data_IF_741958662165
#
_entry.id   IF_741958662165
#
_cell.length_a   1.000
_cell.length_b   1.000
_cell.length_c   1.000
_cell.angle_alpha   90.00
_cell.angle_beta   90.00
_cell.angle_gamma   90.00
#
_symmetry.space_group_name_H-M   'P 1'
#
loop_
_entity.id
_entity.type
_entity.pdbx_description
1 polymer ?
#
# COMPACT_ATOMS: atom_id res chain seq x y z
N UNK A 1 10.71 -32.33 -22.94
CA UNK A 1 10.93 -31.78 -22.13
C UNK A 1 11.06 -30.06 -22.26
N UNK A 2 9.59 -29.70 -21.99
CA UNK A 2 9.84 -27.97 -22.32
C UNK A 2 10.86 -27.34 -21.20
N UNK A 3 11.63 -26.38 -21.65
CA UNK A 3 12.39 -25.68 -20.78
C UNK A 3 11.72 -24.26 -20.64
N UNK A 4 11.21 -24.36 -19.32
CA UNK A 4 10.52 -23.06 -18.94
C UNK A 4 11.01 -21.82 -17.57
N UNK A 5 12.16 -21.16 -18.50
CA UNK A 5 13.35 -20.81 -18.06
C UNK A 5 14.20 -19.59 -18.75
N UNK A 6 13.31 -19.26 -19.83
CA UNK A 6 13.59 -18.09 -20.71
C UNK A 6 12.27 -17.42 -21.43
N UNK A 7 11.72 -16.36 -20.60
CA UNK A 7 10.81 -15.29 -20.97
C UNK A 7 9.91 -14.27 -20.09
N UNK A 8 10.80 -13.90 -19.45
CA UNK A 8 10.50 -13.02 -18.26
C UNK A 8 11.26 -11.92 -18.38
N UNK A 9 11.84 -11.46 -19.45
CA UNK A 9 12.52 -10.33 -19.93
C UNK A 9 12.47 -9.39 -20.82
N UNK A 10 11.08 -9.94 -21.59
CA UNK A 10 10.96 -9.34 -23.01
C UNK A 10 9.04 -8.80 -22.39
N UNK A 11 9.01 -7.51 -22.03
CA UNK A 11 7.39 -6.78 -22.30
C UNK A 11 7.85 -6.04 -20.48
N UNK A 12 8.18 -5.13 -20.69
CA UNK A 12 7.52 -3.70 -19.96
C UNK A 12 8.23 -2.44 -20.13
N UNK A 13 8.51 -2.17 -21.58
CA UNK A 13 7.94 -0.84 -21.90
C UNK A 13 6.71 -0.61 -22.31
N UNK A 14 5.76 -0.95 -20.98
CA UNK A 14 3.80 -1.03 -21.66
C UNK A 14 3.47 0.35 -21.62
N UNK A 15 3.42 1.65 -22.23
CA UNK A 15 2.86 2.81 -21.93
C UNK A 15 1.71 2.21 -20.52
N UNK A 16 1.96 3.14 -19.78
CA UNK A 16 1.21 3.55 -18.46
C UNK A 16 -0.34 3.10 -19.15
N UNK A 17 -1.44 3.06 -18.96
CA UNK A 17 -2.79 3.35 -18.74
C UNK A 17 -2.84 5.09 -18.70
N UNK A 18 -3.12 5.57 -19.21
CA UNK A 18 -3.20 6.73 -19.17
C UNK A 18 -3.85 7.46 -17.44
N UNK A 19 -4.75 6.55 -16.71
CA UNK A 19 -5.02 7.07 -15.75
C UNK A 19 -4.04 7.12 -14.67
N UNK A 20 -2.99 6.05 -14.66
CA UNK A 20 -2.12 5.21 -14.42
C UNK A 20 -0.90 6.56 -14.34
N UNK A 21 -0.59 7.04 -15.52
CA UNK A 21 0.37 7.91 -15.73
C UNK A 21 -0.26 8.93 -15.07
N UNK A 22 -1.61 9.32 -14.93
CA UNK A 22 -1.77 10.76 -14.39
C UNK A 22 -1.99 10.71 -12.73
N UNK A 23 -2.04 9.49 -11.99
CA UNK A 23 -1.75 9.13 -10.61
C UNK A 23 -0.48 9.53 -10.66
N UNK A 24 0.36 9.15 -11.12
CA UNK A 24 1.80 9.54 -10.74
C UNK A 24 2.35 10.73 -10.92
N UNK A 25 1.93 11.21 -12.17
CA UNK A 25 2.57 12.51 -12.42
C UNK A 25 1.93 13.66 -10.93
N UNK A 26 0.81 13.16 -10.41
CA UNK A 26 0.25 14.15 -9.51
C UNK A 26 0.55 13.53 -8.47
N UNK A 27 0.79 12.51 -8.01
CA UNK A 27 1.73 12.10 -6.77
C UNK A 27 3.45 12.80 -6.77
N UNK A 28 4.02 12.58 -7.95
CA UNK A 28 5.20 13.35 -7.71
C UNK A 28 5.15 14.89 -7.92
N UNK A 29 4.28 15.62 -8.31
CA UNK A 29 3.91 17.29 -8.33
C UNK A 29 3.78 17.42 -6.72
N UNK A 30 2.40 16.52 -5.86
CA UNK A 30 2.65 16.91 -4.34
C UNK A 30 3.39 16.52 -3.41
N UNK A 31 4.50 15.45 -3.88
CA UNK A 31 5.80 15.26 -3.31
C UNK A 31 6.48 16.55 -3.42
N UNK A 32 6.67 16.91 -4.65
CA UNK A 32 7.41 17.89 -4.74
C UNK A 32 7.04 19.42 -3.95
N UNK A 33 5.96 19.51 -3.84
CA UNK A 33 5.08 20.75 -3.50
C UNK A 33 5.38 21.13 -1.72
N UNK A 34 5.52 19.57 -1.19
CA UNK A 34 5.49 19.50 0.06
C UNK A 34 6.72 19.08 0.77
N UNK A 35 8.12 19.24 0.02
CA UNK A 35 9.24 18.55 0.08
C UNK A 35 9.09 17.18 0.76
N UNK A 36 8.41 16.35 0.22
CA UNK A 36 8.33 15.26 0.67
C UNK A 36 9.39 13.99 -0.37
N UNK A 37 10.43 14.10 0.05
CA UNK A 37 11.95 13.47 -0.79
C UNK A 37 12.09 11.99 0.09
N UNK A 38 11.34 10.81 -0.04
CA UNK A 38 11.70 9.29 0.17
C UNK A 38 13.26 9.15 -0.39
N UNK A 39 14.00 8.56 0.21
CA UNK A 39 15.84 8.64 -0.52
C UNK A 39 15.32 7.75 -2.08
N UNK A 40 14.36 7.28 -2.44
CA UNK A 40 13.66 5.90 -3.37
C UNK A 40 12.67 6.44 -3.71
N UNK A 41 12.26 7.94 -4.02
CA UNK A 41 10.99 8.37 -4.64
C UNK A 41 10.78 7.87 -5.65
N UNK A 42 12.02 7.93 -6.61
CA UNK A 42 11.22 7.64 -8.29
C UNK A 42 10.46 5.96 -8.20
N UNK A 43 11.34 5.45 -7.33
CA UNK A 43 11.09 3.77 -6.88
C UNK A 43 9.43 3.59 -6.27
N UNK A 44 9.53 4.75 -5.38
CA UNK A 44 8.41 4.68 -4.51
C UNK A 44 7.16 5.23 -5.61
N UNK A 45 7.46 5.99 -6.60
CA UNK A 45 6.40 6.49 -7.79
C UNK A 45 5.63 5.47 -8.58
N UNK A 46 7.05 4.36 -9.38
CA UNK A 46 6.76 3.46 -9.77
C UNK A 46 5.82 3.19 -9.36
N UNK A 47 6.37 1.92 -8.21
CA UNK A 47 5.41 0.78 -7.29
C UNK A 47 3.71 1.35 -6.85
N UNK A 48 4.08 2.69 -6.36
CA UNK A 48 2.23 2.97 -6.53
C UNK A 48 1.87 3.03 -7.80
N UNK A 49 2.35 3.71 -8.82
CA UNK A 49 1.44 3.54 -10.38
C UNK A 49 1.00 2.01 -10.37
N UNK A 50 2.06 0.80 -10.42
CA UNK A 50 1.88 -0.31 -10.52
C UNK A 50 0.79 -0.62 -9.34
N UNK A 51 0.69 -0.65 -8.21
CA UNK A 51 -0.26 -0.70 -7.23
C UNK A 51 -1.58 0.24 -7.78
N UNK A 52 -1.40 1.23 -8.55
CA UNK A 52 -2.63 1.74 -9.04
C UNK A 52 -3.56 1.10 -9.82
N UNK A 53 -2.86 0.56 -10.63
CA UNK A 53 -3.36 -0.39 -12.46
C UNK A 53 -4.06 -1.53 -11.49
N UNK A 54 -3.04 -2.44 -10.61
CA UNK A 54 -3.67 -3.58 -10.19
C UNK A 54 -4.94 -3.49 -9.39
N UNK A 55 -4.94 -2.19 -8.12
CA UNK A 55 -5.71 -2.02 -8.06
C UNK A 55 -7.23 -1.65 -9.08
N UNK A 56 -7.57 -0.59 -9.59
CA UNK A 56 -8.38 -0.62 -11.02
C UNK A 56 -8.90 -2.00 -11.84
N UNK A 57 -7.75 -2.58 -11.44
CA UNK A 57 -8.27 -4.46 -12.28
C UNK A 57 -9.17 -5.00 -11.16
N UNK A 58 -8.78 -5.06 -9.95
CA UNK A 58 -9.13 -5.74 -8.82
C UNK A 58 -10.62 -4.94 -8.15
N UNK A 59 -10.82 -3.92 -8.07
CA UNK A 59 -11.37 -2.92 -7.74
C UNK A 59 -13.23 -2.93 -8.71
N UNK A 60 -13.21 -3.78 -10.17
CA UNK A 60 -13.66 -4.22 -11.03
C UNK A 60 -14.48 -5.40 -10.22
N UNK A 61 -13.99 -6.40 -9.79
CA UNK A 61 -14.19 -7.66 -9.19
C UNK A 61 -14.51 -7.73 -7.61
N UNK A 62 -13.83 -6.77 -6.71
CA UNK A 62 -13.90 -7.19 -5.13
C UNK A 62 -14.38 -5.11 -5.09
N UNK A 63 -15.30 -5.29 -4.21
CA UNK A 63 -14.95 -3.33 -3.80
C UNK A 63 -14.00 -3.12 -2.76
N UNK A 64 -12.86 -2.56 -2.86
CA UNK A 64 -11.54 -2.42 -2.46
C UNK A 64 -11.65 -1.08 -2.14
N UNK A 65 -12.38 -0.26 -2.81
CA UNK A 65 -12.44 1.43 -2.78
C UNK A 65 -13.42 1.84 -3.77
N UNK A 66 -14.22 3.16 -3.13
CA UNK A 66 -14.76 3.63 -3.79
C UNK A 66 -13.47 5.13 -4.28
N UNK A 67 -12.51 5.03 -3.93
CA UNK A 67 -11.93 6.16 -4.81
C UNK A 67 -10.78 5.67 -5.75
N UNK A 68 -11.75 5.46 -7.46
CA UNK A 68 -11.07 5.36 -8.78
C UNK A 68 -10.66 6.23 -9.33
N UNK A 69 -10.61 7.64 -8.48
CA UNK A 69 -10.28 8.60 -9.72
C UNK A 69 -8.70 9.02 -9.68
N UNK A 70 -7.54 8.76 -10.50
CA UNK A 70 -6.65 9.02 -10.43
C UNK A 70 -5.71 9.98 -9.37
N UNK A 71 -6.85 11.42 -10.00
CA UNK A 71 -6.25 12.94 -9.15
C UNK A 71 -6.78 12.81 -7.88
N UNK A 72 -7.63 11.88 -7.63
CA UNK A 72 -7.82 11.73 -6.39
C UNK A 72 -7.17 10.73 -4.95
N UNK A 73 -7.36 9.80 -6.32
CA UNK A 73 -6.14 8.39 -5.48
C UNK A 73 -4.65 8.73 -5.16
N UNK A 74 -4.31 9.89 -5.75
CA UNK A 74 -2.82 10.64 -5.98
C UNK A 74 -3.17 11.30 -4.17
N UNK A 75 -4.03 11.82 -4.55
CA UNK A 75 -3.95 12.74 -3.01
C UNK A 75 -4.28 11.92 -1.87
N UNK A 76 -5.36 11.55 -1.95
CA UNK A 76 -5.88 10.94 -0.49
C UNK A 76 -5.64 9.74 0.04
N UNK A 77 -5.10 8.71 -1.34
CA UNK A 77 -4.54 6.83 -0.57
C UNK A 77 -3.03 6.81 -1.26
N UNK A 78 -2.53 7.67 -1.44
CA UNK A 78 -1.37 7.39 -1.60
C UNK A 78 -0.22 8.85 -0.88
N UNK A 79 -0.37 10.37 -1.68
CA UNK A 79 0.49 11.08 -1.10
C UNK A 79 0.10 11.30 1.01
N UNK A 80 -1.08 11.11 1.16
CA UNK A 80 -1.51 11.53 2.75
C UNK A 80 -1.13 9.90 3.17
N UNK A 81 -0.88 8.52 2.98
CA UNK A 81 -0.17 7.43 3.38
C UNK A 81 1.56 7.95 3.41
N UNK A 82 1.92 8.45 2.08
CA UNK A 82 2.88 9.17 2.28
C UNK A 82 3.61 9.94 3.40
N UNK A 83 2.77 10.73 3.14
CA UNK A 83 2.75 12.08 4.50
C UNK A 83 2.96 11.50 5.76
N UNK A 84 2.61 10.75 6.28
CA UNK A 84 2.30 10.10 7.47
C UNK A 84 4.24 9.77 7.96
N UNK A 85 4.99 8.96 7.26
CA UNK A 85 6.13 9.03 7.39
C UNK A 85 7.05 10.24 8.04
N UNK A 86 6.85 11.36 7.62
CA UNK A 86 7.32 12.32 8.60
C UNK A 86 7.26 12.53 9.90
N UNK A 87 6.02 11.55 10.61
CA UNK A 87 6.05 11.36 11.85
C UNK A 87 6.59 9.79 12.34
N UNK A 88 6.94 9.70 11.94
CA UNK A 88 7.51 7.75 11.38
C UNK A 88 9.10 7.97 13.06
N UNK A 89 8.93 7.79 13.49
CA UNK A 89 10.58 7.53 13.98
C UNK A 89 11.30 6.35 13.22
N UNK A 90 12.58 6.55 12.97
CA UNK A 90 13.30 5.39 12.44
C UNK A 90 13.83 4.24 13.63
N UNK A 91 13.29 4.56 14.88
CA UNK A 91 13.06 3.79 15.98
C UNK A 91 12.16 2.41 15.84
N UNK A 92 11.18 2.69 15.23
CA UNK A 92 10.07 1.49 14.91
C UNK A 92 10.83 1.19 13.90
N UNK A 93 10.11 -0.10 13.87
CA UNK A 93 10.66 -1.50 13.28
C UNK A 93 9.40 -2.19 13.26
N UNK A 94 8.62 -2.54 13.38
CA UNK A 94 7.15 -3.40 13.67
C UNK A 94 6.02 -2.28 13.34
N UNK A 95 5.13 -2.47 12.62
CA UNK A 95 4.05 -1.85 12.16
C UNK A 95 2.76 -2.81 12.33
N UNK A 96 1.87 -2.47 12.50
CA UNK A 96 0.60 -3.21 11.99
C UNK A 96 -0.59 -2.19 11.29
N UNK A 97 -1.09 -2.44 10.11
CA UNK A 97 -1.86 -1.69 9.74
C UNK A 97 -3.27 -1.96 9.77
N UNK A 98 -4.53 -1.92 10.23
CA UNK A 98 -5.41 -2.17 10.96
C UNK A 98 -6.63 -1.84 9.96
N UNK A 99 -7.47 -2.84 9.50
CA UNK A 99 -8.51 -2.67 8.53
C UNK A 99 -7.89 -1.94 6.98
N UNK A 100 -6.71 -2.57 6.60
CA UNK A 100 -5.69 -1.92 5.82
C UNK A 100 -6.61 -1.77 4.23
N UNK A 101 -7.69 -2.73 3.74
CA UNK A 101 -8.31 -2.50 2.59
C UNK A 101 -7.68 -2.55 1.74
N UNK A 102 -7.45 -1.82 0.38
CA UNK A 102 -6.45 -1.59 -0.02
C UNK A 102 -5.63 -1.34 -0.41
N UNK A 103 -4.72 -1.48 0.85
CA UNK A 103 -3.86 -1.51 1.40
C UNK A 103 -3.13 -0.47 1.75
N UNK A 104 -3.95 0.51 2.59
CA UNK A 104 -3.42 2.21 2.77
C UNK A 104 -4.08 2.36 4.52
N UNK A 105 -2.94 3.05 5.19
CA UNK A 105 -1.98 3.74 4.75
C UNK A 105 -0.38 2.30 4.22
N UNK A 106 -0.94 1.29 4.97
CA UNK A 106 0.33 -0.06 4.96
C UNK A 106 1.24 0.29 3.96
N UNK A 107 0.64 -0.18 3.01
CA UNK A 107 1.43 -0.30 1.46
C UNK A 107 2.39 0.64 1.21
N UNK A 108 1.56 1.98 1.39
CA UNK A 108 2.63 2.99 1.04
C UNK A 108 3.39 3.37 2.11
N UNK A 109 3.55 3.17 3.10
CA UNK A 109 4.48 3.57 4.30
C UNK A 109 5.68 2.15 3.91
N UNK A 110 5.07 0.73 3.59
CA UNK A 110 6.17 -0.08 3.27
C UNK A 110 6.88 0.37 1.75
N UNK A 111 6.18 1.09 1.13
CA UNK A 111 7.28 1.96 -0.03
C UNK A 111 8.06 2.64 0.11
N UNK A 112 7.70 3.16 1.09
CA UNK A 112 8.52 4.51 1.39
C UNK A 112 9.72 4.33 2.99
N UNK A 113 9.03 2.96 3.26
CA UNK A 113 9.92 2.90 4.88
C UNK A 113 10.91 1.35 4.52
N UNK A 114 11.51 0.62 3.73
CA UNK A 114 11.79 -0.06 2.77
C UNK A 114 12.23 -1.32 4.33
N UNK A 115 12.67 -0.63 5.59
CA UNK A 115 13.55 -1.24 6.88
C UNK A 115 12.22 -1.71 7.65
N UNK A 116 10.50 -0.69 7.53
CA UNK A 116 10.16 -0.90 8.49
C UNK A 116 8.96 -1.99 7.94
N UNK A 117 8.60 -3.75 8.90
CA UNK A 117 8.30 -4.48 8.93
C UNK A 117 6.82 -4.39 9.01
N UNK A 118 6.30 -4.48 8.16
CA UNK A 118 4.36 -3.79 8.42
C UNK A 118 3.76 -5.30 8.02
N UNK A 119 2.53 -5.24 8.84
CA UNK A 119 1.78 -6.35 8.68
C UNK A 119 0.58 -5.77 8.58
N UNK A 120 -0.24 -6.22 6.84
CA UNK A 120 -1.86 -5.49 6.48
C UNK A 120 -2.59 -6.83 7.13
N UNK A 121 -3.22 -5.74 8.18
CA UNK A 121 -4.49 -6.95 8.78
C UNK A 121 -5.69 -6.24 8.33
N UNK A 122 -6.83 -7.60 7.72
CA UNK A 122 -8.02 -7.48 6.74
C UNK A 122 -8.51 -8.95 7.19
N UNK A 123 -9.62 -8.74 7.69
CA UNK A 123 -10.56 -10.41 7.94
C UNK A 123 -11.12 -10.31 6.45
N UNK A 124 -11.33 -9.63 5.46
CA UNK A 124 -12.08 -9.82 4.13
C UNK A 124 -11.06 -10.77 3.33
N UNK A 125 -11.48 -12.13 3.23
CA UNK A 125 -9.97 -12.82 2.21
C UNK A 125 -9.57 -12.26 0.76
N UNK A 126 -11.23 -11.84 0.42
CA UNK A 126 -10.88 -11.34 -1.18
C UNK A 126 -9.85 -10.36 -1.01
N UNK A 127 -9.95 -8.90 -0.33
CA UNK A 127 -9.21 -7.81 0.11
C UNK A 127 -8.02 -8.52 0.44
N UNK A 128 -7.50 -9.46 1.27
CA UNK A 128 -6.52 -10.16 1.76
C UNK A 128 -5.31 -11.02 0.61
N UNK A 129 -6.45 -11.61 -0.29
CA UNK A 129 -6.13 -11.98 -1.41
C UNK A 129 -5.24 -10.73 -2.49
N UNK A 130 -6.26 -10.16 -2.27
CA UNK A 130 -5.41 -8.38 -3.19
C UNK A 130 -4.24 -8.17 -2.74
N UNK A 131 -4.20 -7.99 -1.56
CA UNK A 131 -3.10 -7.63 -0.74
C UNK A 131 -1.73 -8.61 -0.95
N UNK A 132 -2.57 -9.67 -1.66
CA UNK A 132 -0.92 -11.20 -1.53
C UNK A 132 -0.29 -10.93 -2.87
N UNK A 133 -1.45 -10.41 -3.66
CA UNK A 133 -1.04 -10.11 -5.46
C UNK A 133 -0.28 -8.57 -5.73
N UNK A 134 -0.85 -7.68 -4.65
CA UNK A 134 -0.03 -6.40 -4.60
C UNK A 134 1.33 -6.41 -3.81
N UNK A 135 1.41 -7.26 -3.13
CA UNK A 135 2.83 -7.52 -2.32
C UNK A 135 3.92 -8.60 -3.10
N UNK A 136 3.34 -9.63 -4.09
CA UNK A 136 4.30 -10.36 -4.61
C UNK A 136 4.59 -9.72 -6.24
N UNK A 137 2.98 -8.89 -6.83
CA UNK A 137 3.51 -8.07 -8.02
C UNK A 137 4.91 -6.92 -8.00
N UNK A 138 4.85 -5.93 -6.60
CA UNK A 138 5.57 -5.28 -5.94
C UNK A 138 6.94 -5.33 -5.59
N UNK A 139 7.22 -7.10 -5.88
CA UNK A 139 8.24 -7.33 -4.82
C UNK A 139 8.31 -6.44 -3.40
N UNK A 140 7.77 -6.90 -2.74
CA UNK A 140 7.50 -5.85 -1.21
C UNK A 140 7.71 -7.30 -0.09
N UNK A 141 8.98 -7.04 0.30
CA UNK A 141 9.92 -8.03 1.19
C UNK A 141 9.75 -7.82 2.71
N UNK A 142 9.20 -6.99 3.01
CA UNK A 142 8.82 -5.98 4.13
C UNK A 142 7.21 -5.69 4.44
N UNK A 143 6.58 -6.88 4.21
CA UNK A 143 5.06 -7.30 4.09
C UNK A 143 4.88 -8.73 4.54
N UNK A 144 3.79 -8.34 5.68
CA UNK A 144 3.44 -10.02 5.94
C UNK A 144 1.85 -9.25 5.59
N UNK A 145 0.45 -10.17 5.62
CA UNK A 145 -0.72 -10.16 5.48
C UNK A 145 -0.97 -11.21 6.35
N UNK A 146 -1.93 -10.25 6.96
CA UNK A 146 -2.44 -11.39 8.15
C UNK A 146 -4.36 -11.39 7.52
N UNK A 147 -4.89 -12.80 7.49
CA UNK A 147 -6.19 -12.45 6.55
C UNK A 147 -7.07 -12.70 8.42
N UNK A 148 -6.99 -11.84 8.96
CA UNK A 148 -7.65 -12.33 10.41
C UNK A 148 -8.04 -10.92 11.20
N UNK A 149 -8.89 -10.79 12.55
CA UNK A 149 -8.99 -9.47 12.77
C UNK A 149 -7.65 -9.41 13.56
N UNK A 150 -7.40 -7.99 14.09
CA UNK A 150 -6.64 -7.57 14.81
C UNK A 150 -6.59 -8.18 15.80
N UNK A 151 -7.45 -8.42 17.30
CA UNK A 151 -8.00 -8.94 18.28
C UNK A 151 -7.69 -9.91 18.56
N UNK A 152 -7.11 -11.09 17.08
CA UNK A 152 -6.56 -12.30 17.21
C UNK A 152 -5.07 -12.51 16.75
N UNK A 153 -4.59 -11.32 16.90
CA UNK A 153 -3.29 -11.31 16.51
C UNK A 153 -2.62 -11.02 18.11
N UNK A 154 -1.80 -11.83 18.14
CA UNK A 154 -0.85 -12.41 19.37
C UNK A 154 0.80 -11.13 19.81
N UNK A 155 1.10 -10.58 18.22
CA UNK A 155 2.13 -9.72 18.07
C UNK A 155 2.01 -8.37 18.21
N UNK A 156 3.03 -8.00 19.78
CA UNK A 156 3.41 -6.60 19.48
C UNK A 156 3.81 -5.88 18.30
N UNK A 157 3.58 -4.62 18.39
CA UNK A 157 3.96 -3.92 17.38
C UNK A 157 4.55 -2.87 17.81
N UNK A 158 5.75 -1.95 17.12
CA UNK A 158 5.73 -0.40 18.00
C UNK A 158 5.07 0.21 17.19
N UNK A 159 3.83 0.41 16.04
CA UNK A 159 3.14 1.17 15.34
C UNK A 159 2.20 0.67 15.18
N UNK A 160 0.61 1.19 15.09
CA UNK A 160 -0.54 0.91 14.60
C UNK A 160 -1.03 1.93 14.02
N UNK A 161 -1.01 1.59 12.84
CA UNK A 161 -1.84 2.71 11.72
C UNK A 161 -3.24 1.87 11.87
N UNK A 162 -4.52 2.81 11.40
CA UNK A 162 -5.88 3.02 11.07
C UNK A 162 -6.32 3.56 10.15
N UNK A 163 -7.50 3.59 9.77
CA UNK A 163 -7.95 4.35 8.36
C UNK A 163 -9.50 4.07 8.27
N UNK A 164 -10.23 5.39 8.06
CA UNK A 164 -11.66 5.16 7.82
C UNK A 164 -12.32 3.81 8.44
N UNK A 165 -12.06 3.78 10.04
CA UNK A 165 -12.58 2.47 10.90
C UNK A 165 -13.86 3.58 11.63
N UNK A 166 -15.27 3.14 11.22
CA UNK A 166 -16.37 4.39 11.40
C UNK A 166 -16.51 3.70 12.81
N UNK A 167 -15.89 3.43 14.03
CA UNK A 167 -16.02 3.35 15.26
C UNK A 167 -15.12 3.12 16.17
N UNK A 168 -13.97 4.17 15.59
CA UNK A 168 -12.31 4.66 15.80
C UNK A 168 -12.46 4.85 17.52
N UNK A 169 -13.17 5.30 18.11
CA UNK A 169 -13.34 5.60 19.57
C UNK A 169 -13.31 4.43 20.23
N UNK A 170 -14.68 3.53 19.75
CA UNK A 170 -15.36 2.29 20.75
C UNK A 170 -13.26 1.04 20.17
N UNK A 171 -13.22 1.04 18.96
CA UNK A 171 -12.55 -0.08 18.35
C UNK A 171 -11.25 0.38 19.25
N UNK A 172 -10.36 1.31 18.92
CA UNK A 172 -9.39 1.47 19.77
C UNK A 172 -8.73 1.22 20.72
N UNK A 173 -10.13 1.32 21.88
CA UNK A 173 -10.26 1.22 23.33
C UNK A 173 -9.90 -0.24 23.28
N UNK A 174 -10.80 -1.38 22.60
CA UNK A 174 -10.41 -2.76 22.71
C UNK A 174 -8.68 -3.10 22.14
N UNK A 175 -8.23 -2.42 21.37
CA UNK A 175 -6.84 -2.56 20.76
C UNK A 175 -5.63 -2.05 21.18
N UNK A 176 -5.63 -1.41 22.77
CA UNK A 176 -4.86 -1.13 23.41
C UNK A 176 -4.99 -1.54 24.79
#
# INVERSE_FOLDING_TARGET
MFNYKEGRNVLLTQHLKPETQQMKEKLAKLCEEHKLCPNNLNEVLNKASEHFSLLLKWNQKISLTTITNPQIAATQLYFESLFATKFISNKIKSAADVGTGAGFPGLALALALPKLLITLVESDSRKAAFLGEARRSLNLTNIQIANERFEKLSTNFDLVTVRALEKLETQILNLL
#
